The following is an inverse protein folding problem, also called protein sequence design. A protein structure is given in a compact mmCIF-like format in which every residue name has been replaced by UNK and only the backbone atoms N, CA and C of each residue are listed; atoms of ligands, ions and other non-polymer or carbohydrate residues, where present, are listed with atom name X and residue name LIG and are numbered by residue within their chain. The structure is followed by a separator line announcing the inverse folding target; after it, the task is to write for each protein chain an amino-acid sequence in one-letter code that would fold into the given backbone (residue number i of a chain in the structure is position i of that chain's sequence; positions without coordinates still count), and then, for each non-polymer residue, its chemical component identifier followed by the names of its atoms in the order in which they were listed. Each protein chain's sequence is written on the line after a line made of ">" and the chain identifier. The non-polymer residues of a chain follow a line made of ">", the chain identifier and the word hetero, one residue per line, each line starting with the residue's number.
data_IF_868560628844
#
_entry.id   IF_868560628844
#
_cell.length_a   1.000
_cell.length_b   1.000
_cell.length_c   1.000
_cell.angle_alpha   90.00
_cell.angle_beta   90.00
_cell.angle_gamma   90.00
#
_symmetry.space_group_name_H-M   'P 1'
#
loop_
_entity.id
_entity.type
_entity.pdbx_description
1 polymer ?
#
# COMPACT_ATOMS: atom_id res chain seq x y z
N UNK A 1 97.15 -9.76 -38.65
CA UNK A 1 97.20 -8.52 -39.70
C UNK A 1 96.65 -7.40 -39.39
N UNK A 2 97.21 -5.91 -39.22
CA UNK A 2 96.70 -4.59 -38.44
C UNK A 2 97.21 -3.56 -39.30
N UNK A 3 96.12 -2.44 -39.19
CA UNK A 3 96.04 -1.13 -39.91
C UNK A 3 95.87 -1.10 -40.91
N UNK A 4 96.12 0.43 -41.75
CA UNK A 4 95.59 1.87 -40.79
C UNK A 4 94.01 1.90 -41.33
N UNK A 5 93.35 3.32 -41.32
CA UNK A 5 93.90 4.62 -40.63
C UNK A 5 92.76 5.82 -40.04
N UNK A 6 92.67 7.09 -40.21
CA UNK A 6 92.09 7.94 -39.68
C UNK A 6 90.77 8.08 -40.69
N UNK A 7 89.93 9.43 -40.49
CA UNK A 7 89.67 10.44 -39.94
C UNK A 7 88.14 10.81 -39.17
N UNK A 8 88.55 12.03 -38.32
CA UNK A 8 87.89 12.67 -37.40
C UNK A 8 87.56 14.24 -37.55
N UNK A 9 86.17 14.53 -36.83
CA UNK A 9 85.40 15.94 -36.71
C UNK A 9 85.12 16.55 -38.09
N UNK A 10 84.41 17.44 -37.63
CA UNK A 10 83.57 18.37 -36.95
C UNK A 10 81.86 18.53 -37.17
N UNK A 11 81.34 17.92 -35.83
CA UNK A 11 80.35 18.52 -35.53
C UNK A 11 79.91 19.03 -33.97
N UNK A 12 79.31 20.29 -34.25
CA UNK A 12 78.30 20.92 -33.15
C UNK A 12 77.03 20.72 -33.21
N UNK A 13 76.43 20.70 -31.43
CA UNK A 13 75.45 19.99 -31.67
C UNK A 13 74.52 21.51 -31.47
N UNK A 14 72.98 21.21 -31.12
CA UNK A 14 71.88 21.72 -30.35
C UNK A 14 71.40 23.42 -30.97
N UNK A 15 70.81 24.10 -31.33
CA UNK A 15 69.61 24.05 -30.64
C UNK A 15 68.66 25.29 -31.48
N UNK A 16 67.38 24.64 -31.64
CA UNK A 16 66.11 25.58 -32.14
C UNK A 16 65.00 25.07 -31.16
N UNK A 17 64.01 25.95 -30.51
CA UNK A 17 63.29 26.21 -29.53
C UNK A 17 61.79 25.47 -29.73
N UNK A 18 61.24 25.03 -28.73
CA UNK A 18 59.91 24.69 -29.07
C UNK A 18 59.06 25.94 -28.86
N UNK A 19 57.96 25.69 -29.29
CA UNK A 19 56.67 26.55 -28.97
C UNK A 19 55.66 26.31 -29.09
N UNK A 20 55.05 25.66 -27.89
CA UNK A 20 53.53 25.16 -27.64
C UNK A 20 52.55 25.89 -28.17
N UNK A 21 51.79 25.29 -28.99
CA UNK A 21 50.15 26.47 -29.20
C UNK A 21 49.17 25.39 -27.95
N UNK A 22 48.54 26.26 -26.90
CA UNK A 22 47.98 25.68 -26.37
C UNK A 22 46.65 25.21 -26.37
N UNK A 23 45.90 24.27 -26.27
CA UNK A 23 44.56 23.24 -26.95
C UNK A 23 43.98 23.13 -25.82
N UNK A 24 44.59 23.71 -24.28
CA UNK A 24 43.60 23.15 -22.69
C UNK A 24 42.81 24.18 -22.70
N UNK A 25 42.41 25.35 -23.00
CA UNK A 25 41.31 25.50 -22.59
C UNK A 25 40.10 26.06 -23.36
N UNK A 26 39.75 25.62 -24.57
CA UNK A 26 38.53 25.20 -24.60
C UNK A 26 37.50 24.21 -24.02
N UNK A 27 38.29 23.18 -24.32
CA UNK A 27 37.39 21.86 -23.76
C UNK A 27 37.01 22.02 -22.40
N UNK A 28 37.20 22.81 -21.34
CA UNK A 28 36.92 23.02 -20.00
C UNK A 28 35.69 23.78 -20.71
N UNK A 29 35.93 24.55 -20.87
CA UNK A 29 34.62 25.14 -21.33
C UNK A 29 33.30 24.80 -21.80
N UNK A 30 33.25 24.04 -22.63
CA UNK A 30 31.96 23.10 -23.35
C UNK A 30 31.11 22.41 -22.16
N UNK A 31 32.63 21.86 -21.56
CA UNK A 31 31.75 20.72 -20.09
C UNK A 31 31.08 21.17 -19.05
N UNK A 32 31.82 22.48 -18.82
CA UNK A 32 30.96 23.22 -17.68
C UNK A 32 30.00 23.93 -18.32
N UNK A 33 29.68 24.19 -19.72
CA UNK A 33 28.21 24.78 -20.29
C UNK A 33 27.32 23.48 -20.26
N UNK A 34 27.60 22.20 -20.84
CA UNK A 34 26.82 20.83 -20.42
C UNK A 34 26.50 20.89 -19.11
N UNK A 35 27.42 20.85 -18.20
CA UNK A 35 26.90 20.29 -17.02
C UNK A 35 25.91 21.56 -15.99
N UNK A 36 25.85 23.01 -16.78
CA UNK A 36 25.23 24.27 -16.45
C UNK A 36 23.63 23.77 -16.53
N UNK A 37 23.72 23.48 -18.16
CA UNK A 37 22.64 22.88 -18.98
C UNK A 37 21.46 22.03 -18.25
N UNK A 38 22.54 20.95 -17.31
CA UNK A 38 22.05 19.74 -17.18
C UNK A 38 21.39 19.99 -15.65
N UNK A 39 22.11 21.15 -14.82
CA UNK A 39 21.66 21.49 -13.53
C UNK A 39 20.40 22.08 -13.39
N UNK A 40 20.01 23.02 -14.90
CA UNK A 40 18.93 23.89 -15.30
C UNK A 40 17.55 22.92 -15.76
N UNK A 41 18.09 21.83 -16.06
CA UNK A 41 16.74 20.90 -16.83
C UNK A 41 16.52 19.87 -15.27
N UNK A 42 17.16 19.76 -14.94
CA UNK A 42 16.72 18.91 -13.07
C UNK A 42 15.93 19.81 -12.28
N UNK A 43 16.51 21.34 -12.15
CA UNK A 43 16.17 21.79 -11.42
C UNK A 43 14.67 22.54 -11.68
N UNK A 44 14.51 22.24 -13.65
CA UNK A 44 13.19 22.60 -13.99
C UNK A 44 12.09 21.45 -13.89
N UNK A 45 12.42 20.34 -13.69
CA UNK A 45 12.23 19.14 -13.70
C UNK A 45 11.49 18.84 -12.08
N UNK A 46 12.33 19.40 -11.01
CA UNK A 46 11.93 19.44 -9.91
C UNK A 46 10.97 20.64 -9.54
N UNK A 47 11.03 21.62 -10.64
CA UNK A 47 10.01 22.64 -10.20
C UNK A 47 8.65 22.05 -10.66
N UNK A 48 8.64 22.04 -11.91
CA UNK A 48 7.12 21.49 -12.44
C UNK A 48 6.98 19.78 -11.17
N UNK A 49 7.77 18.96 -10.80
CA UNK A 49 7.17 18.05 -9.78
C UNK A 49 6.20 18.87 -8.55
N UNK A 50 7.07 19.75 -7.85
CA UNK A 50 6.96 20.56 -7.20
C UNK A 50 5.44 21.49 -7.18
N UNK A 51 5.39 21.44 -8.18
CA UNK A 51 4.11 22.46 -8.74
C UNK A 51 3.08 21.52 -9.08
N UNK A 52 3.07 20.13 -9.13
CA UNK A 52 2.01 19.11 -9.53
C UNK A 52 1.45 18.74 -8.04
N UNK A 53 2.77 19.06 -7.03
CA UNK A 53 2.14 18.51 -5.76
C UNK A 53 1.90 20.13 -4.52
N UNK A 54 1.79 20.93 -5.56
CA UNK A 54 1.19 22.29 -4.68
C UNK A 54 -0.33 22.47 -5.18
N UNK A 55 -1.13 21.67 -3.89
CA UNK A 55 -2.32 22.55 -4.46
C UNK A 55 -2.90 23.58 -4.14
N UNK A 56 -3.37 24.91 -4.79
CA UNK A 56 -3.74 25.85 -4.44
C UNK A 56 -4.50 26.22 -3.73
N UNK A 57 -4.89 26.00 -2.24
CA UNK A 57 -5.75 26.15 -1.55
C UNK A 57 -5.72 26.77 -0.06
N UNK A 58 -4.84 27.41 0.38
CA UNK A 58 -4.95 27.26 1.98
C UNK A 58 -5.95 27.30 2.59
N UNK A 59 -6.16 26.62 3.44
CA UNK A 59 -7.43 26.65 4.33
C UNK A 59 -7.24 27.38 5.75
N UNK A 60 -8.48 28.20 4.79
CA UNK A 60 -8.98 29.58 5.74
C UNK A 60 -9.92 29.25 7.15
N UNK A 61 -9.16 29.26 7.97
CA UNK A 61 -9.76 28.21 9.44
C UNK A 61 -10.32 29.65 10.45
N UNK A 62 -11.44 30.00 9.79
CA UNK A 62 -12.17 30.71 11.10
C UNK A 62 -14.10 30.64 10.38
N UNK A 63 -14.09 30.15 11.34
CA UNK A 63 -15.65 30.27 12.54
C UNK A 63 -15.57 28.26 13.30
N UNK A 64 -15.03 28.76 14.33
CA UNK A 64 -16.16 29.53 15.74
C UNK A 64 -17.18 29.17 15.60
N UNK A 65 -17.33 28.63 16.85
CA UNK A 65 -18.70 28.27 17.58
C UNK A 65 -19.80 28.94 17.50
N UNK A 66 -20.95 28.68 16.55
CA UNK A 66 -22.16 29.03 17.12
C UNK A 66 -23.22 28.18 17.59
N UNK A 67 -23.85 27.73 18.78
CA UNK A 67 -24.68 26.80 19.02
C UNK A 67 -25.78 27.85 18.29
N UNK A 68 -26.74 26.71 17.55
CA UNK A 68 -28.13 26.92 17.39
C UNK A 68 -29.34 25.78 16.77
N UNK A 69 -29.47 25.32 18.08
CA UNK A 69 -30.48 24.34 17.89
C UNK A 69 -31.88 25.02 17.20
N UNK A 70 -32.46 24.40 15.59
CA UNK A 70 -33.55 24.55 14.98
C UNK A 70 -33.76 23.18 14.26
N UNK A 71 -34.92 22.86 14.53
CA UNK A 71 -35.62 21.85 14.10
C UNK A 71 -35.37 20.84 13.58
N UNK A 72 -35.25 19.61 14.37
CA UNK A 72 -35.36 17.92 13.60
C UNK A 72 -36.65 18.18 12.25
N UNK A 73 -36.19 18.16 10.89
CA UNK A 73 -37.15 18.50 9.65
C UNK A 73 -36.97 16.70 9.48
N UNK A 74 -38.09 15.87 9.20
CA UNK A 74 -37.71 14.98 8.59
C UNK A 74 -37.68 15.33 7.21
N UNK A 75 -36.35 15.04 6.95
CA UNK A 75 -35.91 14.85 5.70
C UNK A 75 -35.61 13.43 4.47
N UNK A 76 -37.36 12.72 4.08
CA UNK A 76 -37.17 11.58 3.40
C UNK A 76 -35.62 10.86 3.25
N UNK A 77 -35.65 9.79 4.03
CA UNK A 77 -34.37 8.93 3.50
C UNK A 77 -33.97 9.50 1.96
N UNK A 78 -32.33 9.71 2.22
CA UNK A 78 -31.71 9.80 0.59
C UNK A 78 -31.59 8.46 -0.12
N UNK A 79 -32.62 8.04 -1.23
CA UNK A 79 -32.21 7.31 -1.67
C UNK A 79 -31.02 7.07 -1.71
N UNK A 80 -30.89 5.58 -1.77
CA UNK A 80 -28.71 5.32 -1.79
C UNK A 80 -28.31 5.72 -2.49
N UNK A 81 -27.29 6.64 -2.34
CA UNK A 81 -26.73 6.86 -3.62
C UNK A 81 -25.37 6.15 -4.46
N UNK A 82 -26.04 5.56 -5.34
CA UNK A 82 -25.00 4.11 -6.24
C UNK A 82 -23.36 5.07 -5.88
N UNK A 83 -22.52 4.29 -5.48
CA UNK A 83 -21.59 4.66 -5.29
C UNK A 83 -20.59 5.17 -6.63
N UNK A 84 -19.36 6.26 -6.25
CA UNK A 84 -18.78 5.98 -7.48
C UNK A 84 -17.78 4.63 -7.45
N UNK A 85 -17.41 4.55 -6.32
CA UNK A 85 -16.69 2.93 -6.77
C UNK A 85 -17.21 1.92 -6.70
N UNK A 86 -18.20 1.36 -6.90
CA UNK A 86 -19.29 0.30 -7.14
C UNK A 86 -19.26 0.64 -9.26
N UNK A 87 -19.39 2.08 -9.45
CA UNK A 87 -19.73 1.76 -10.82
C UNK A 87 -18.41 1.99 -11.77
N UNK A 88 -17.25 1.93 -11.16
CA UNK A 88 -15.87 1.37 -11.78
C UNK A 88 -15.95 0.12 -11.43
N UNK A 89 -16.22 -0.95 -10.62
CA UNK A 89 -16.30 -2.30 -10.38
C UNK A 89 -17.04 -2.67 -11.55
N UNK A 90 -18.58 -1.80 -11.43
CA UNK A 90 -19.78 -2.53 -12.77
C UNK A 90 -18.99 -2.29 -13.76
N UNK A 91 -18.31 -1.30 -14.25
CA UNK A 91 -17.44 -1.37 -15.69
C UNK A 91 -16.30 -2.18 -16.03
N UNK A 92 -16.02 -2.62 -14.94
CA UNK A 92 -14.54 -3.76 -15.17
C UNK A 92 -14.71 -5.39 -15.04
N UNK A 93 -16.13 -5.83 -14.09
CA UNK A 93 -16.68 -6.98 -14.11
C UNK A 93 -17.15 -7.24 -15.56
N UNK A 94 -17.02 -8.69 -15.82
CA UNK A 94 -16.92 -9.39 -17.25
C UNK A 94 -18.47 -9.77 -17.52
N UNK A 95 -19.24 -10.23 -16.31
CA UNK A 95 -20.65 -10.78 -16.43
C UNK A 95 -21.25 -9.28 -15.51
N UNK A 96 -22.18 -8.75 -16.69
CA UNK A 96 -22.89 -7.56 -16.20
C UNK A 96 -24.71 -7.95 -16.04
N UNK A 97 -24.58 -9.59 -15.97
CA UNK A 97 -26.06 -10.10 -15.71
C UNK A 97 -26.10 -10.20 -14.43
N UNK A 98 -25.20 -10.97 -13.85
CA UNK A 98 -24.76 -11.82 -12.30
C UNK A 98 -25.03 -10.32 -11.72
N UNK A 99 -25.41 -10.56 -10.28
CA UNK A 99 -25.58 -9.46 -9.17
C UNK A 99 -23.96 -9.95 -8.58
N UNK A 100 -23.34 -8.44 -8.00
CA UNK A 100 -22.39 -8.22 -7.51
C UNK A 100 -22.36 -8.53 -6.45
N UNK A 101 -21.61 -9.57 -5.10
CA UNK A 101 -21.41 -10.10 -3.90
C UNK A 101 -20.27 -9.19 -3.15
N UNK A 102 -21.36 -8.24 -2.22
CA UNK A 102 -19.93 -7.30 -1.36
C UNK A 102 -20.02 -8.27 -0.03
N UNK A 103 -18.92 -8.48 0.42
CA UNK A 103 -18.40 -8.73 2.24
C UNK A 103 -18.27 -6.90 2.86
N UNK A 104 -19.02 -7.01 3.14
CA UNK A 104 -18.91 -5.56 4.37
C UNK A 104 -18.43 -5.97 5.59
N UNK A 105 -17.31 -5.42 5.40
CA UNK A 105 -16.21 -5.49 6.92
C UNK A 105 -16.13 -3.91 7.41
N UNK A 106 -16.93 -3.75 9.04
CA UNK A 106 -16.84 -2.64 10.13
C UNK A 106 -17.38 -1.62 9.29
N UNK A 107 -18.54 -2.06 8.11
CA UNK A 107 -19.34 -0.88 7.73
C UNK A 107 -20.47 -0.10 8.61
N UNK A 108 -20.97 -1.08 9.82
CA UNK A 108 -22.17 -1.49 10.26
C UNK A 108 -21.68 -0.28 11.85
N UNK A 109 -20.26 0.71 12.12
CA UNK A 109 -20.37 1.33 12.76
C UNK A 109 -20.21 2.76 12.71
N UNK A 110 -19.18 3.09 11.56
CA UNK A 110 -19.01 4.12 11.35
C UNK A 110 -19.88 4.87 9.66
N UNK A 111 -20.26 3.91 9.21
CA UNK A 111 -20.83 4.30 8.06
C UNK A 111 -22.12 3.16 8.02
N UNK A 112 -23.33 2.98 8.65
CA UNK A 112 -24.52 3.17 8.51
C UNK A 112 -25.34 3.13 7.36
N UNK A 113 -25.55 4.89 6.74
CA UNK A 113 -26.27 4.96 5.91
C UNK A 113 -25.77 4.13 4.46
N UNK A 114 -24.47 3.88 4.29
CA UNK A 114 -23.56 3.36 3.13
C UNK A 114 -23.95 1.42 3.81
N UNK A 115 -23.67 1.34 4.64
CA UNK A 115 -24.09 -0.16 4.52
C UNK A 115 -25.77 -0.36 4.06
N UNK A 116 -26.84 0.96 4.80
CA UNK A 116 -28.25 0.66 4.44
C UNK A 116 -28.47 0.84 2.71
N UNK A 117 -27.88 1.65 2.67
CA UNK A 117 -27.68 2.08 1.21
C UNK A 117 -27.31 0.97 -0.47
N UNK A 118 -26.29 0.23 0.44
CA UNK A 118 -25.41 -1.19 -0.67
C UNK A 118 -26.90 -2.11 -0.27
N UNK A 119 -27.53 -2.47 0.81
CA UNK A 119 -28.36 -3.40 0.98
C UNK A 119 -29.88 -2.83 -0.21
N UNK A 120 -30.05 -2.10 -0.56
CA UNK A 120 -31.08 -1.66 -1.04
C UNK A 120 -30.64 -1.39 -2.91
N UNK A 121 -29.77 -1.86 -3.73
CA UNK A 121 -29.19 -1.91 -4.74
C UNK A 121 -29.65 -3.15 -5.12
N UNK A 122 -30.40 -2.91 -6.74
CA UNK A 122 -30.63 -4.36 -6.69
C UNK A 122 -30.06 -5.45 -7.71
N UNK A 123 -28.78 -4.97 -8.06
CA UNK A 123 -27.78 -5.84 -8.86
C UNK A 123 -26.53 -6.07 -7.73
N UNK A 124 -26.61 -5.56 -6.42
CA UNK A 124 -25.59 -5.96 -5.14
C UNK A 124 -26.26 -7.35 -4.22
N UNK A 125 -25.57 -8.16 -4.06
CA UNK A 125 -26.26 -9.07 -2.81
C UNK A 125 -24.71 -8.52 -1.80
N UNK A 126 -25.20 -8.34 -0.13
CA UNK A 126 -24.20 -8.04 0.60
C UNK A 126 -24.50 -8.96 1.68
N UNK A 127 -22.88 -9.51 2.47
CA UNK A 127 -22.76 -9.99 3.31
C UNK A 127 -22.77 -9.35 4.33
N UNK A 128 -22.61 -8.95 5.64
CA UNK A 128 -22.22 -8.70 7.11
C UNK A 128 -21.27 -9.46 7.28
N UNK A 129 -19.58 -9.05 7.17
CA UNK A 129 -18.50 -9.86 7.87
C UNK A 129 -18.62 -9.75 9.27
N UNK A 130 -19.01 -10.06 10.58
CA UNK A 130 -18.51 -10.39 11.31
C UNK A 130 -17.45 -10.89 11.95
N UNK A 131 -16.79 -10.27 13.05
CA UNK A 131 -15.37 -10.77 13.81
C UNK A 131 -15.06 -10.17 14.99
N UNK A 132 -14.57 -10.75 16.64
CA UNK A 132 -14.34 -9.32 17.32
C UNK A 132 -13.12 -8.74 17.47
N UNK A 133 -13.70 -7.36 17.27
CA UNK A 133 -12.71 -5.89 17.14
C UNK A 133 -12.22 -5.97 18.40
N UNK A 134 -10.64 -5.53 18.07
CA UNK A 134 -9.64 -5.35 19.00
C UNK A 134 -10.35 -3.93 19.57
N UNK A 135 -10.95 -3.79 19.88
CA UNK A 135 -11.83 -2.22 20.69
C UNK A 135 -12.30 -2.53 21.87
N UNK A 136 -11.47 -1.10 22.60
CA UNK A 136 -12.15 -1.52 24.09
C UNK A 136 -11.88 -2.33 25.07
N UNK A 137 -12.45 -3.28 25.85
CA UNK A 137 -11.64 -3.80 26.92
C UNK A 137 -10.68 -4.89 26.11
N UNK A 138 -10.96 -5.46 24.98
CA UNK A 138 -9.78 -6.49 24.49
C UNK A 138 -8.88 -5.83 23.61
N UNK A 139 -9.18 -4.05 23.08
CA UNK A 139 -7.64 -3.53 23.03
C UNK A 139 -6.69 -4.48 23.46
N UNK A 140 -5.54 -4.04 21.75
CA UNK A 140 -4.35 -4.32 22.18
C UNK A 140 -3.47 -3.35 21.45
N UNK A 141 -2.09 -3.59 22.15
CA UNK A 141 -0.88 -2.17 21.82
C UNK A 141 -0.31 -3.22 20.69
N UNK A 142 0.14 -2.09 19.95
CA UNK A 142 1.17 -2.65 18.65
C UNK A 142 2.25 -3.18 19.30
N UNK A 143 3.17 -2.96 20.43
CA UNK A 143 4.64 -3.56 20.70
C UNK A 143 4.21 -4.94 21.14
N UNK A 144 2.93 -5.50 21.54
CA UNK A 144 2.37 -6.93 21.76
C UNK A 144 2.62 -7.62 20.19
N UNK A 145 2.77 -7.19 19.01
CA UNK A 145 3.10 -7.55 17.46
C UNK A 145 4.00 -7.20 17.46
N UNK A 146 4.34 -5.98 17.47
CA UNK A 146 5.46 -5.08 16.98
C UNK A 146 6.97 -4.92 18.20
N UNK A 147 7.45 -5.91 19.03
CA UNK A 147 8.75 -5.40 19.78
C UNK A 147 9.29 -5.85 19.35
N UNK A 148 10.84 -4.82 19.77
CA UNK A 148 11.89 -4.37 19.76
C UNK A 148 12.99 -5.38 19.41
N UNK A 149 12.65 -6.07 20.19
CA UNK A 149 13.52 -7.89 20.53
C UNK A 149 12.54 -8.75 20.61
N UNK A 150 12.82 -10.18 20.17
CA UNK A 150 12.42 -11.36 20.33
C UNK A 150 13.90 -12.48 20.27
N UNK A 151 13.42 -13.53 21.82
CA UNK A 151 14.25 -14.49 22.19
C UNK A 151 14.58 -15.13 20.79
N UNK A 152 14.86 -15.25 19.82
CA UNK A 152 15.13 -16.12 18.60
C UNK A 152 15.37 -17.68 18.78
N UNK A 153 16.22 -17.71 19.81
CA UNK A 153 16.86 -18.70 20.43
C UNK A 153 15.60 -19.50 21.46
N UNK A 154 14.82 -18.98 21.88
CA UNK A 154 14.13 -19.47 23.28
C UNK A 154 15.18 -19.56 24.19
N UNK A 155 16.20 -19.35 24.34
CA UNK A 155 16.83 -19.68 25.85
C UNK A 155 16.13 -18.85 26.74
N UNK A 156 15.33 -17.68 26.81
CA UNK A 156 14.65 -17.46 27.75
C UNK A 156 13.15 -17.70 27.81
N UNK A 157 12.47 -18.49 27.05
CA UNK A 157 11.29 -18.91 26.90
C UNK A 157 10.88 -18.52 25.18
N UNK A 158 9.47 -19.47 24.90
CA UNK A 158 9.05 -19.12 23.44
C UNK A 158 8.70 -17.58 23.37
N UNK A 159 8.53 -16.42 22.03
CA UNK A 159 7.60 -15.38 21.99
C UNK A 159 6.37 -15.51 22.32
N UNK A 160 5.87 -14.00 22.60
CA UNK A 160 4.23 -14.59 23.26
C UNK A 160 3.88 -13.47 21.92
N UNK A 161 3.51 -13.95 21.07
CA UNK A 161 2.17 -13.37 20.31
C UNK A 161 0.78 -13.36 20.25
N UNK A 162 0.18 -12.42 20.83
CA UNK A 162 -1.53 -12.66 20.69
C UNK A 162 -1.91 -13.26 19.21
N UNK A 163 -2.93 -13.73 19.38
CA UNK A 163 -3.48 -13.58 17.86
C UNK A 163 -4.22 -12.79 17.69
N UNK A 164 -4.62 -12.45 16.01
CA UNK A 164 -5.70 -11.26 15.69
C UNK A 164 -6.94 -11.92 15.45
N UNK A 165 -7.85 -11.87 15.84
CA UNK A 165 -9.24 -12.81 15.63
C UNK A 165 -9.51 -12.43 14.57
N UNK A 166 -9.94 -13.33 13.37
CA UNK A 166 -10.52 -12.99 12.14
C UNK A 166 -12.14 -13.52 12.37
N UNK A 167 -12.85 -13.54 11.45
CA UNK A 167 -13.68 -14.18 11.33
C UNK A 167 -13.71 -15.53 11.56
N UNK A 168 -14.61 -16.27 12.15
CA UNK A 168 -15.08 -17.85 12.82
C UNK A 168 -15.27 -18.24 11.69
N UNK A 169 -16.33 -18.25 10.98
CA UNK A 169 -17.26 -18.05 9.74
C UNK A 169 -16.70 -17.81 8.61
N UNK A 170 -15.03 -18.04 8.16
CA UNK A 170 -14.62 -17.43 6.22
C UNK A 170 -15.20 -18.32 5.40
N UNK A 171 -15.12 -19.51 5.74
CA UNK A 171 -15.46 -20.61 4.77
C UNK A 171 -17.24 -20.07 4.07
N UNK A 172 -18.20 -19.47 4.87
CA UNK A 172 -19.14 -18.27 4.07
C UNK A 172 -18.94 -17.57 3.75
N UNK A 173 -17.89 -16.92 3.31
CA UNK A 173 -17.67 -15.77 2.40
C UNK A 173 -16.37 -15.91 1.55
N UNK A 174 -16.65 -16.61 0.29
CA UNK A 174 -16.09 -17.87 -0.63
C UNK A 174 -16.23 -17.44 -2.00
N UNK A 175 -16.82 -16.53 -1.61
CA UNK A 175 -18.14 -16.61 -3.25
C UNK A 175 -18.27 -14.98 -3.70
N UNK A 176 -17.68 -13.75 -2.91
CA UNK A 176 -17.47 -12.35 -2.75
C UNK A 176 -17.21 -11.82 -4.03
N UNK A 177 -17.46 -11.12 -4.23
CA UNK A 177 -16.93 -10.35 -5.99
C UNK A 177 -16.44 -8.97 -5.22
N UNK A 178 -17.01 -8.30 -4.35
CA UNK A 178 -15.57 -7.59 -3.88
C UNK A 178 -16.08 -7.76 -1.87
N UNK A 179 -14.86 -7.16 -1.64
CA UNK A 179 -14.45 -6.59 -0.34
C UNK A 179 -14.49 -5.62 0.01
N UNK A 180 -15.73 -4.72 1.01
CA UNK A 180 -15.68 -3.56 0.93
C UNK A 180 -15.44 -3.03 2.59
N UNK A 181 -14.63 -2.18 3.31
CA UNK A 181 -13.70 -2.23 4.35
C UNK A 181 -14.44 -0.91 5.08
N UNK A 182 -14.26 -0.61 6.00
CA UNK A 182 -14.11 0.60 6.57
C UNK A 182 -13.18 0.80 7.41
N UNK A 183 -12.10 1.53 6.93
CA UNK A 183 -10.76 1.85 7.73
C UNK A 183 -11.18 2.79 9.01
N UNK A 184 -10.69 2.29 10.31
CA UNK A 184 -10.77 3.29 11.46
C UNK A 184 -9.02 4.26 11.67
N UNK A 185 -9.65 5.53 11.75
CA UNK A 185 -8.03 6.00 11.73
C UNK A 185 -7.49 6.33 12.73
N UNK A 186 -7.82 5.67 13.67
CA UNK A 186 -7.28 5.71 15.56
C UNK A 186 -7.68 6.58 16.34
N UNK A 187 -7.24 6.29 17.64
CA UNK A 187 -8.03 7.33 18.59
C UNK A 187 -6.78 8.56 18.44
N UNK A 188 -5.43 8.61 17.48
CA UNK A 188 -4.66 9.86 17.98
C UNK A 188 -3.92 10.66 17.05
N UNK A 189 -4.15 12.10 16.48
CA UNK A 189 -3.46 12.46 16.30
C UNK A 189 -1.84 13.00 15.91
N UNK A 190 -1.06 11.65 16.88
CA UNK A 190 0.34 12.17 17.01
C UNK A 190 0.76 10.68 16.53
N UNK A 191 1.11 10.51 15.35
CA UNK A 191 1.38 9.65 14.56
C UNK A 191 0.84 7.88 14.39
N UNK A 192 0.12 7.71 16.06
CA UNK A 192 -0.47 6.27 16.38
C UNK A 192 -1.38 5.92 15.58
N UNK A 193 -2.02 6.28 14.31
CA UNK A 193 -2.75 5.87 13.27
C UNK A 193 -2.10 4.60 12.00
N UNK A 194 -0.78 4.92 12.43
CA UNK A 194 0.30 3.73 11.33
C UNK A 194 0.47 2.62 12.49
N UNK A 195 0.08 2.77 13.71
CA UNK A 195 0.61 1.55 14.96
C UNK A 195 -1.20 1.40 15.57
N UNK A 196 -1.77 1.11 14.52
CA UNK A 196 -2.98 0.74 15.30
C UNK A 196 -3.92 -0.76 15.08
N UNK A 197 -3.70 -1.68 16.04
CA UNK A 197 -3.56 -3.00 15.47
C UNK A 197 -5.40 -2.89 15.70
N UNK A 198 -6.62 -2.21 15.48
CA UNK A 198 -7.51 -2.17 15.42
C UNK A 198 -8.20 -1.87 13.54
N UNK A 199 -7.39 -1.33 13.31
CA UNK A 199 -6.93 -0.71 11.72
C UNK A 199 -5.88 -2.44 11.02
N UNK A 200 -5.18 -2.37 11.72
CA UNK A 200 -4.29 -3.64 11.18
C UNK A 200 -5.27 -4.80 10.94
N UNK A 201 -6.43 -5.12 12.03
CA UNK A 201 -7.24 -6.09 12.34
C UNK A 201 -8.01 -5.87 10.85
N UNK A 202 -8.53 -5.19 10.68
CA UNK A 202 -9.87 -4.70 9.63
C UNK A 202 -9.20 -4.71 8.18
N UNK A 203 -7.58 -4.37 7.99
CA UNK A 203 -6.90 -5.07 6.88
C UNK A 203 -6.59 -6.41 6.69
N UNK A 204 -6.63 -6.69 7.76
CA UNK A 204 -5.99 -8.61 7.51
C UNK A 204 -7.42 -9.38 7.50
N UNK A 205 -8.65 -8.70 7.91
CA UNK A 205 -9.72 -9.43 7.87
C UNK A 205 -10.18 -9.27 6.32
N UNK A 206 -10.06 -7.95 5.82
CA UNK A 206 -10.49 -7.50 4.23
C UNK A 206 -9.68 -8.66 3.17
N UNK A 207 -8.19 -8.69 3.77
CA UNK A 207 -7.30 -9.69 2.61
C UNK A 207 -7.27 -11.08 2.48
N UNK A 208 -7.50 -11.64 3.87
CA UNK A 208 -8.10 -12.89 3.72
C UNK A 208 -9.46 -13.20 3.26
N UNK A 209 -10.65 -12.38 3.57
CA UNK A 209 -11.73 -12.66 2.74
C UNK A 209 -11.65 -12.38 0.84
N UNK A 210 -10.63 -12.08 0.65
CA UNK A 210 -10.12 -11.53 -0.69
C UNK A 210 -9.35 -12.40 -1.24
N UNK A 211 -8.37 -13.41 -0.90
CA UNK A 211 -7.66 -14.36 -0.89
C UNK A 211 -8.52 -15.59 -0.92
N UNK A 212 -9.90 -15.43 0.10
CA UNK A 212 -10.27 -16.82 -0.18
C UNK A 212 -11.77 -16.96 -0.83
N UNK A 213 -12.02 -15.62 -1.30
CA UNK A 213 -12.87 -15.24 -3.10
C UNK A 213 -12.37 -15.77 -3.81
N UNK A 214 -10.90 -15.52 -4.00
CA UNK A 214 -10.19 -15.75 -5.54
C UNK A 214 -9.49 -16.65 -5.41
N UNK A 215 -9.45 -17.78 -4.49
CA UNK A 215 -9.27 -19.01 -4.75
C UNK A 215 -10.46 -19.95 -4.88
N UNK A 216 -11.06 -20.45 -5.83
CA UNK A 216 -11.70 -21.22 -6.39
C UNK A 216 -11.02 -22.43 -6.21
N UNK A 217 -11.67 -23.42 -5.83
CA UNK A 217 -11.40 -24.77 -5.68
C UNK A 217 -10.77 -25.35 -6.61
N UNK A 218 -9.91 -26.23 -6.66
CA UNK A 218 -8.65 -26.78 -8.04
C UNK A 218 -7.96 -25.66 -8.04
N UNK A 219 -7.84 -24.35 -7.68
CA UNK A 219 -6.72 -23.54 -8.08
C UNK A 219 -6.12 -23.43 -9.20
N UNK A 220 -6.63 -23.17 -10.54
CA UNK A 220 -6.49 -23.76 -11.72
C UNK A 220 -6.88 -22.21 -12.33
N UNK A 221 -7.60 -21.60 -12.08
CA UNK A 221 -7.71 -20.45 -12.28
C UNK A 221 -8.16 -19.23 -11.04
N UNK A 222 -8.25 -18.60 -10.93
CA UNK A 222 -7.86 -17.36 -9.43
C UNK A 222 -9.09 -16.22 -10.62
N UNK A 223 -10.44 -16.20 -9.24
CA UNK A 223 -11.14 -15.04 -9.20
C UNK A 223 -10.51 -13.79 -9.08
N UNK A 224 -11.03 -12.98 -9.92
CA UNK A 224 -11.24 -11.54 -9.71
C UNK A 224 -11.88 -11.27 -8.46
N UNK A 225 -11.34 -10.64 -7.42
CA UNK A 225 -11.93 -9.69 -6.30
C UNK A 225 -11.78 -8.55 -6.17
N UNK A 226 -12.27 -7.48 -6.21
CA UNK A 226 -11.64 -6.37 -6.24
C UNK A 226 -11.60 -5.91 -4.32
N UNK A 227 -11.19 -4.66 -3.94
CA UNK A 227 -11.02 -4.21 -2.37
C UNK A 227 -11.55 -3.02 -2.65
N UNK A 228 -12.31 -2.24 -1.71
CA UNK A 228 -12.48 -1.45 -1.76
C UNK A 228 -12.62 -0.77 -0.20
N UNK A 229 -11.91 0.29 0.23
CA UNK A 229 -11.97 0.78 1.49
C UNK A 229 -12.62 2.27 1.35
N UNK A 230 -13.57 2.55 2.24
CA UNK A 230 -14.08 3.35 2.55
C UNK A 230 -13.70 4.78 3.88
N UNK A 231 -13.76 6.19 3.70
CA UNK A 231 -13.82 6.72 4.51
C UNK A 231 -12.35 7.79 4.29
N UNK A 232 -11.57 8.01 5.35
CA UNK A 232 -10.56 9.25 5.13
C UNK A 232 -9.37 8.70 5.24
N UNK A 233 -9.01 7.33 6.21
CA UNK A 233 -8.01 7.01 6.60
C UNK A 233 -6.59 6.47 5.77
N UNK A 234 -8.01 5.16 4.95
CA UNK A 234 -7.35 4.58 3.73
C UNK A 234 -6.68 2.76 3.96
N UNK A 235 -6.01 2.25 3.45
CA UNK A 235 -5.50 0.49 3.72
C UNK A 235 -3.86 0.86 4.50
N UNK A 236 -3.64 0.11 5.00
CA UNK A 236 -2.45 -0.33 5.09
C UNK A 236 -1.41 -1.15 3.82
N UNK A 237 -0.80 0.39 3.49
CA UNK A 237 -0.05 -0.38 2.21
C UNK A 237 1.04 -1.51 2.13
N UNK A 238 1.44 -1.58 3.48
CA UNK A 238 1.92 -2.87 3.79
C UNK A 238 1.51 -4.42 3.42
N UNK A 239 0.31 -4.39 2.91
CA UNK A 239 -0.72 -5.01 2.62
C UNK A 239 -1.41 -5.05 1.50
N UNK A 240 -1.70 -3.75 1.31
CA UNK A 240 -2.39 -3.17 -0.11
C UNK A 240 -1.46 -2.58 -0.89
N UNK A 241 -0.96 -2.95 -1.94
CA UNK A 241 0.16 -1.63 -2.79
C UNK A 241 -0.25 -0.90 -3.57
N UNK A 242 0.26 0.45 -3.60
CA UNK A 242 0.08 1.36 -4.67
C UNK A 242 -0.15 0.69 -6.16
N UNK A 243 0.59 -0.64 -6.89
CA UNK A 243 0.71 -0.89 -7.95
C UNK A 243 -0.62 -1.83 -7.86
N UNK A 244 -1.53 -2.01 -7.07
CA UNK A 244 -2.57 -2.69 -7.40
C UNK A 244 -4.11 -1.23 -7.37
N UNK A 245 -3.51 -0.85 -7.16
CA UNK A 245 -4.55 0.76 -7.00
C UNK A 245 -4.99 0.93 -8.28
N UNK A 246 -6.07 0.43 -8.20
CA UNK A 246 -7.17 1.17 -9.74
C UNK A 246 -7.70 2.30 -9.76
N UNK A 247 -8.27 3.25 -8.39
CA UNK A 247 -8.90 4.21 -8.50
C UNK A 247 -8.93 5.05 -7.01
N UNK A 248 -8.42 6.08 -6.84
CA UNK A 248 -8.90 6.31 -5.45
C UNK A 248 -9.78 8.13 -5.30
N UNK A 249 -10.24 8.56 -4.50
CA UNK A 249 -10.58 9.76 -3.97
C UNK A 249 -10.21 9.72 -2.27
N UNK A 250 -9.39 11.00 -2.67
CA UNK A 250 -8.69 11.47 -1.11
C UNK A 250 -10.27 12.05 -0.36
N UNK A 251 -9.97 11.07 1.16
CA UNK A 251 -11.02 11.33 2.18
C UNK A 251 -12.52 11.01 1.91
N UNK A 252 -12.40 9.87 0.25
CA UNK A 252 -13.89 9.21 0.49
C UNK A 252 -13.88 7.66 0.03
N UNK A 253 -12.88 6.97 -0.59
CA UNK A 253 -12.83 5.85 -0.93
C UNK A 253 -11.43 5.31 -1.89
N UNK A 254 -11.03 4.02 -2.16
CA UNK A 254 -9.87 3.53 -2.60
C UNK A 254 -10.31 2.78 -3.30
N UNK A 255 -9.93 2.18 -4.18
CA UNK A 255 -10.05 0.91 -5.02
C UNK A 255 -9.26 -0.05 -5.41
N UNK A 256 -8.82 -1.14 -4.84
CA UNK A 256 -7.71 -2.17 -5.18
C UNK A 256 -8.23 -3.39 -5.98
N UNK A 257 -7.09 -3.76 -6.93
CA UNK A 257 -7.79 -4.90 -7.48
C UNK A 257 -5.96 -6.16 -7.21
N UNK A 258 -5.89 -6.27 -6.38
CA UNK A 258 -4.68 -6.92 -5.66
C UNK A 258 -4.73 -8.57 -6.57
N UNK A 259 -3.50 -8.71 -6.64
CA UNK A 259 -2.53 -9.75 -7.16
C UNK A 259 -2.54 -11.16 -6.35
N UNK A 260 -3.56 -11.95 -6.55
CA UNK A 260 -4.02 -12.75 -5.83
C UNK A 260 -2.71 -13.93 -5.08
N UNK A 261 -1.90 -13.82 -5.88
CA UNK A 261 -0.98 -14.84 -5.44
C UNK A 261 0.15 -14.28 -4.30
N UNK A 262 0.30 -13.31 -4.52
CA UNK A 262 0.92 -11.91 -3.34
C UNK A 262 0.15 -11.41 -2.27
N UNK A 263 -0.92 -11.31 -2.47
CA UNK A 263 -2.02 -11.33 -1.23
C UNK A 263 -2.02 -12.52 -0.74
N UNK A 264 -1.92 -13.34 -1.04
CA UNK A 264 -1.88 -14.66 -0.28
C UNK A 264 -0.55 -15.38 0.26
N UNK A 265 0.29 -14.19 -0.78
CA UNK A 265 1.78 -15.18 0.57
C UNK A 265 1.72 -14.02 1.80
N UNK A 266 1.41 -12.82 1.73
CA UNK A 266 1.12 -11.59 2.72
C UNK A 266 0.34 -12.10 3.55
N UNK A 267 -0.51 -12.70 3.71
CA UNK A 267 -1.90 -13.46 4.49
C UNK A 267 -1.42 -14.66 5.13
N UNK A 268 -0.53 -15.49 4.42
CA UNK A 268 0.17 -16.89 5.06
C UNK A 268 1.43 -16.11 6.47
N UNK A 269 2.21 -14.72 5.90
CA UNK A 269 2.73 -14.87 6.75
C UNK A 269 2.25 -14.12 7.99
N UNK A 270 3.13 -14.89 9.34
CA UNK A 270 3.20 -13.89 10.59
C UNK A 270 2.48 -12.92 10.49
N UNK A 271 1.74 -12.45 11.12
CA UNK A 271 1.33 -10.91 11.91
C UNK A 271 2.19 -10.68 12.86
N UNK A 272 3.01 -9.02 12.84
CA UNK A 272 4.21 -8.83 14.04
C UNK A 272 5.81 -9.45 14.04
N UNK A 273 6.41 -8.35 14.07
CA UNK A 273 7.80 -9.05 14.63
C UNK A 273 7.88 -9.89 15.85
N UNK A 274 6.91 -10.51 16.50
CA UNK A 274 6.42 -11.01 17.86
C UNK A 274 7.08 -12.90 17.86
N UNK A 275 7.18 -13.12 16.31
CA UNK A 275 7.55 -14.44 15.76
C UNK A 275 8.21 -14.32 14.72
N UNK A 276 9.38 -15.38 14.61
CA UNK A 276 10.06 -15.60 13.44
C UNK A 276 8.91 -16.36 12.23
N UNK A 277 9.46 -15.90 11.00
CA UNK A 277 8.42 -16.36 9.89
C UNK A 277 8.72 -18.03 9.71
N UNK A 278 8.02 -18.59 9.44
CA UNK A 278 8.02 -20.44 9.73
C UNK A 278 9.06 -20.38 9.04
N UNK A 279 10.19 -21.75 8.79
CA UNK A 279 11.39 -21.82 7.41
C UNK A 279 10.38 -22.24 6.33
N UNK A 280 11.73 -22.13 5.73
CA UNK A 280 11.28 -22.63 4.30
C UNK A 280 10.13 -23.97 3.54
N UNK A 281 9.25 -24.12 2.90
CA UNK A 281 8.42 -25.17 3.85
C UNK A 281 9.18 -26.67 2.82
N UNK A 282 9.19 -27.20 3.81
CA UNK A 282 9.59 -28.81 2.89
C UNK A 282 8.16 -29.29 2.27
N UNK A 283 8.64 -29.43 1.10
CA UNK A 283 7.55 -29.83 -0.11
C UNK A 283 6.26 -30.54 0.41
N UNK A 284 5.77 -29.22 -0.48
CA UNK A 284 4.77 -29.59 -1.01
C UNK A 284 3.10 -29.82 -0.27
N UNK A 285 2.75 -30.09 1.02
CA UNK A 285 1.57 -30.00 1.49
C UNK A 285 0.87 -28.10 2.16
N UNK A 286 0.14 -28.31 1.53
CA UNK A 286 -0.75 -26.78 1.79
C UNK A 286 -0.06 -26.42 2.90
N UNK A 287 0.35 -25.34 3.61
CA UNK A 287 0.17 -24.58 4.92
C UNK A 287 -1.21 -24.61 5.11
N UNK A 288 -1.85 -25.73 6.15
CA UNK A 288 -2.66 -25.93 7.06
C UNK A 288 -2.75 -24.58 7.60
N UNK A 289 -4.03 -23.51 7.24
CA UNK A 289 -3.49 -22.16 7.72
C UNK A 289 -3.23 -22.10 9.01
N UNK A 290 -2.44 -21.28 10.34
CA UNK A 290 -1.96 -21.08 10.93
C UNK A 290 -3.12 -20.66 12.12
N UNK A 291 -4.19 -20.06 11.33
CA UNK A 291 -5.90 -20.08 12.36
C UNK A 291 -6.79 -21.48 12.75
N UNK A 292 -5.63 -22.77 12.65
CA UNK A 292 -6.89 -23.68 12.78
C UNK A 292 -6.14 -24.73 13.71
N UNK A 293 -5.37 -23.88 14.65
CA UNK A 293 -5.29 -25.14 16.11
C UNK A 293 -5.59 -24.18 17.42
N UNK A 294 -6.98 -24.40 17.84
CA UNK A 294 -7.43 -24.05 18.83
C UNK A 294 -9.42 -24.36 18.94
#
# INVERSE_FOLDING_TARGET
>A
MIKPNQDLKVRQPLTKTMVSKNSHSHFKTKQRIYFIIFLLLVSLSLIILALSFHDPNPINNNKLSTSQRISQKDDHIPVAKHPEWLKIIEQKLRDKKKKIKLGLVNLDHDHHGLHDGLKGLDRVETVSVRFDRLTGDNKREWEEYFPEWIDEHHKWGPPRCPEIPLPTSLEQYNDLDVVVASVPCGTNYTRKGVRDVFRLQVNLVAANLAVRSGWENQGVVHRTVYVVFVGSCGPMLEIFRCDDLVKHRKGEYWVYWPEMRRLKQKVLMPVGSCQLAPGYAETGEVLVPFFAIS
#
